data_IF_636672453172
#
_entry.id   IF_636672453172
#
_cell.length_a   1.000
_cell.length_b   1.000
_cell.length_c   1.000
_cell.angle_alpha   90.00
_cell.angle_beta   90.00
_cell.angle_gamma   90.00
#
_symmetry.space_group_name_H-M   'P 1'
#
loop_
_entity.id
_entity.type
_entity.pdbx_description
1 polymer ?
#
# COMPACT_ATOMS: atom_id res chain seq x y z
N UNK A 1 15.91 -0.17 23.12
CA UNK A 1 14.97 0.24 22.24
C UNK A 1 13.80 -0.26 22.37
N UNK A 2 12.30 0.28 22.88
CA UNK A 2 11.12 -0.15 22.35
C UNK A 2 10.50 0.06 20.99
N UNK A 3 9.51 -0.75 20.61
CA UNK A 3 8.66 -0.44 19.27
C UNK A 3 8.20 0.58 19.10
N UNK A 4 7.76 1.62 20.17
CA UNK A 4 7.73 3.00 20.20
C UNK A 4 8.63 4.02 19.75
N UNK A 5 10.23 4.06 20.58
CA UNK A 5 11.07 4.39 20.29
C UNK A 5 11.46 4.34 18.07
N UNK A 6 11.47 2.87 18.14
CA UNK A 6 11.70 3.01 16.90
C UNK A 6 10.84 3.25 15.66
N UNK A 7 9.57 3.53 16.49
CA UNK A 7 8.52 4.02 15.17
C UNK A 7 8.56 6.08 15.35
N UNK A 8 9.19 6.29 16.27
CA UNK A 8 9.85 7.58 16.72
C UNK A 8 10.96 8.13 15.28
N UNK A 9 11.93 6.99 15.13
CA UNK A 9 13.16 7.25 14.33
C UNK A 9 12.80 7.18 12.84
N UNK A 10 11.41 6.68 12.44
CA UNK A 10 10.96 6.48 11.37
C UNK A 10 10.17 7.20 10.48
N UNK A 11 10.93 8.47 10.26
CA UNK A 11 10.53 9.97 9.84
C UNK A 11 9.07 9.27 8.23
N UNK A 12 9.28 8.17 7.59
CA UNK A 12 8.72 7.81 6.64
C UNK A 12 7.30 7.07 7.22
N UNK A 13 7.36 6.57 8.22
CA UNK A 13 6.06 5.88 8.69
C UNK A 13 4.67 6.98 8.96
N UNK A 14 4.06 7.42 8.36
CA UNK A 14 3.03 7.77 8.21
C UNK A 14 1.76 6.85 7.98
N UNK A 15 1.10 6.96 9.47
CA UNK A 15 -0.09 6.70 9.85
C UNK A 15 -2.07 7.41 9.27
N UNK A 16 -2.16 6.33 8.02
CA UNK A 16 -2.72 6.61 7.15
C UNK A 16 -4.00 6.92 7.39
N UNK A 17 -4.75 7.68 7.44
CA UNK A 17 -6.82 8.27 8.17
C UNK A 17 -7.37 7.09 7.74
N UNK A 18 -8.43 6.72 8.76
CA UNK A 18 -9.28 5.77 8.97
C UNK A 18 -10.53 6.00 7.10
N UNK A 19 -10.91 7.46 7.07
CA UNK A 19 -11.65 7.50 5.91
C UNK A 19 -11.12 6.98 4.46
N UNK A 20 -9.55 7.34 4.53
CA UNK A 20 -8.78 7.23 3.51
C UNK A 20 -8.73 5.18 3.20
N UNK A 21 -8.62 4.58 4.42
CA UNK A 21 -8.39 3.43 4.20
C UNK A 21 -9.97 2.51 3.66
N UNK A 22 -10.85 2.93 4.62
CA UNK A 22 -12.73 3.06 4.32
C UNK A 22 -12.72 2.68 2.79
N UNK A 23 -12.34 4.55 2.13
CA UNK A 23 -12.65 4.74 0.67
C UNK A 23 -12.03 3.66 -0.09
N UNK A 24 -10.85 3.13 -0.08
CA UNK A 24 -9.93 2.40 -1.17
C UNK A 24 -10.35 0.93 -0.81
N UNK A 25 -11.17 0.47 0.39
CA UNK A 25 -11.26 -1.09 0.67
C UNK A 25 -12.93 -1.09 0.37
N UNK A 26 -13.73 0.26 0.00
CA UNK A 26 -15.26 -0.15 -1.01
C UNK A 26 -14.83 0.20 -2.53
N UNK A 27 -14.20 1.27 -2.78
CA UNK A 27 -13.49 1.24 -4.23
C UNK A 27 -13.42 0.23 -4.43
N UNK A 28 -12.48 -0.33 -4.09
CA UNK A 28 -11.48 -2.21 -4.88
C UNK A 28 -12.60 -3.29 -4.83
N UNK A 29 -13.63 -3.37 -4.11
CA UNK A 29 -14.64 -4.27 -3.10
C UNK A 29 -13.51 -5.46 -2.60
N UNK A 30 -13.03 -5.00 -1.43
CA UNK A 30 -12.34 -5.66 -0.43
C UNK A 30 -12.03 -6.63 -0.17
N UNK A 31 -13.82 -6.98 -0.12
CA UNK A 31 -14.25 -8.09 0.25
C UNK A 31 -14.57 -9.44 -1.08
N UNK A 32 -14.33 -9.58 -1.66
CA UNK A 32 -14.22 -10.09 -2.96
C UNK A 32 -12.09 -10.26 -3.08
N UNK A 33 -11.65 -10.19 -2.34
CA UNK A 33 -10.32 -10.71 -2.23
C UNK A 33 -10.31 -11.80 -0.62
N UNK A 34 -9.55 -13.54 -1.14
CA UNK A 34 -9.47 -14.23 -0.64
C UNK A 34 -8.58 -14.22 1.05
N UNK A 35 -7.22 -13.34 0.25
CA UNK A 35 -6.17 -13.33 1.45
C UNK A 35 -5.47 -12.18 1.15
N UNK A 36 -5.17 -10.98 1.90
CA UNK A 36 -4.95 -9.60 1.51
C UNK A 36 -3.46 -9.48 2.64
N UNK A 37 -2.92 -9.05 2.40
CA UNK A 37 -1.14 -9.01 2.66
C UNK A 37 -1.17 -7.20 2.95
N UNK A 38 -0.62 -6.86 4.18
CA UNK A 38 -0.37 -5.45 4.94
C UNK A 38 1.07 -5.36 5.21
N UNK A 39 2.17 -5.33 4.13
CA UNK A 39 3.45 -5.50 4.40
C UNK A 39 3.92 -4.68 4.91
N UNK A 40 3.70 -3.13 5.14
CA UNK A 40 4.10 -2.11 5.97
C UNK A 40 3.27 -1.79 7.11
N UNK A 41 2.37 -2.46 7.96
CA UNK A 41 1.67 -2.21 8.66
C UNK A 41 1.63 -2.90 10.16
N UNK A 42 1.83 -2.08 10.93
CA UNK A 42 2.05 -2.25 12.36
C UNK A 42 0.37 -2.21 13.46
N UNK A 43 0.41 -2.80 14.36
CA UNK A 43 -0.87 -3.28 15.37
C UNK A 43 -1.09 -1.87 15.52
N UNK A 44 -1.22 -0.85 15.09
CA UNK A 44 -2.55 0.34 15.14
C UNK A 44 -2.76 0.99 13.79
N UNK A 45 -2.17 0.26 13.09
CA UNK A 45 -2.60 0.18 11.41
C UNK A 45 -4.13 0.36 11.21
N UNK A 46 -5.25 1.59 10.67
CA UNK A 46 -6.25 1.32 10.11
C UNK A 46 -6.44 0.39 9.01
N UNK A 47 -5.69 -0.20 8.34
CA UNK A 47 -6.01 -1.34 7.80
C UNK A 47 -6.60 -2.47 7.76
N UNK A 48 -5.43 -2.55 9.23
CA UNK A 48 -6.28 -3.92 10.03
C UNK A 48 -7.12 -3.93 11.02
N UNK A 49 -7.40 -2.46 11.34
CA UNK A 49 -8.38 -2.68 12.26
C UNK A 49 -9.90 -2.89 11.76
N UNK A 50 -9.60 -1.91 10.48
CA UNK A 50 -10.88 -2.08 9.44
C UNK A 50 -10.79 -3.58 8.42
N UNK A 51 -10.01 -4.23 8.81
CA UNK A 51 -10.10 -5.81 8.32
C UNK A 51 -10.43 -6.40 9.34
N UNK A 52 -10.35 -6.11 10.62
CA UNK A 52 -10.86 -7.32 11.81
C UNK A 52 -12.74 -6.94 12.21
N UNK A 53 -12.60 -5.42 11.72
CA UNK A 53 -14.28 -4.99 11.83
C UNK A 53 -14.91 -5.83 11.01
N UNK A 54 -14.25 -6.20 8.96
CA UNK A 54 -14.74 -6.66 8.54
C UNK A 54 -14.94 -8.27 8.22
N UNK A 55 -14.11 -8.62 9.40
CA UNK A 55 -13.96 -10.00 9.10
C UNK A 55 -13.15 -10.85 7.94
N UNK A 56 -12.20 -9.75 7.54
CA UNK A 56 -11.70 -10.10 6.22
C UNK A 56 -10.08 -11.71 6.85
N UNK A 57 -9.89 -12.11 6.01
CA UNK A 57 -8.80 -12.82 5.91
C UNK A 57 -7.64 -12.06 5.93
N UNK A 58 -6.57 -11.85 6.00
CA UNK A 58 -5.11 -11.12 6.51
C UNK A 58 -4.14 -11.68 6.95
N UNK A 59 -3.08 -10.77 6.53
CA UNK A 59 -2.03 -11.26 7.18
C UNK A 59 -1.07 -9.70 7.35
N UNK A 60 -0.43 -9.38 8.58
CA UNK A 60 0.39 -7.76 8.28
C UNK A 60 1.77 -8.42 8.85
N UNK A 61 2.64 -7.57 8.06
CA UNK A 61 3.65 -7.48 8.49
C UNK A 61 4.67 -6.35 8.62
N UNK A 62 5.80 -6.31 9.67
CA UNK A 62 6.46 -5.24 9.44
C UNK A 62 7.87 -5.03 10.27
N UNK A 63 8.85 -4.25 9.51
CA UNK A 63 10.55 -4.80 9.65
C UNK A 63 10.51 -4.41 11.02
N UNK A 64 9.51 -4.04 12.15
CA UNK A 64 9.88 -3.56 13.64
C UNK A 64 8.90 -5.13 13.92
N UNK A 65 8.46 -5.64 13.52
CA UNK A 65 7.44 -6.75 14.19
C UNK A 65 8.93 -7.50 14.65
N UNK A 66 7.83 -8.51 15.60
CA UNK A 66 8.65 -9.32 17.12
C UNK A 66 9.80 -10.28 15.81
N UNK A 67 9.16 -10.24 14.28
CA UNK A 67 9.65 -11.34 13.59
C UNK A 67 10.94 -10.57 12.83
N UNK A 68 11.18 -9.95 12.78
CA UNK A 68 11.94 -9.00 11.92
C UNK A 68 11.21 -9.32 10.07
N UNK A 69 9.76 -9.16 9.83
CA UNK A 69 9.70 -9.51 8.63
C UNK A 69 9.07 -8.04 8.01
N UNK A 70 10.53 -7.91 7.68
CA UNK A 70 11.17 -6.72 6.58
C UNK A 70 10.40 -7.42 5.36
N UNK A 71 9.77 -6.09 4.52
CA UNK A 71 9.14 -6.34 2.74
C UNK A 71 10.17 -6.29 2.26
N UNK A 72 11.34 -6.34 2.10
CA UNK A 72 12.63 -6.69 1.13
C UNK A 72 13.28 -7.94 1.47
N UNK A 73 13.33 -8.14 2.52
CA UNK A 73 13.77 -10.08 3.22
C UNK A 73 13.28 -10.50 3.03
N UNK A 74 11.68 -10.81 3.24
CA UNK A 74 10.86 -11.94 3.24
C UNK A 74 9.58 -11.79 2.51
N UNK A 75 9.11 -12.91 2.07
CA UNK A 75 8.10 -12.90 0.66
C UNK A 75 6.87 -12.86 1.69
N UNK A 76 5.74 -12.70 1.24
CA UNK A 76 4.39 -12.75 1.72
C UNK A 76 4.25 -14.66 2.06
N UNK A 77 3.82 -14.85 3.34
CA UNK A 77 3.76 -16.12 4.22
C UNK A 77 3.10 -17.02 3.35
N UNK A 78 2.01 -16.70 2.16
CA UNK A 78 1.83 -17.73 1.89
C UNK A 78 1.28 -16.54 0.18
N UNK A 79 0.77 -17.16 -0.98
CA UNK A 79 0.25 -16.71 -1.86
C UNK A 79 -0.96 -15.57 -1.04
N UNK A 80 -0.88 -14.61 -2.06
CA UNK A 80 -1.79 -13.29 -1.57
C UNK A 80 -2.96 -13.23 -2.53
N UNK A 81 -4.09 -12.78 -2.50
CA UNK A 81 -4.79 -12.19 -3.56
C UNK A 81 -4.61 -10.65 -3.87
N UNK A 82 -4.45 -10.22 -2.73
CA UNK A 82 -4.38 -8.56 -2.56
C UNK A 82 -3.15 -8.15 -1.64
N UNK A 83 -1.80 -7.26 -2.39
CA UNK A 83 -1.41 -6.67 -1.28
C UNK A 83 -1.98 -5.16 -1.08
N UNK A 84 -1.85 -4.56 -0.20
CA UNK A 84 -2.54 -3.11 -0.43
C UNK A 84 -1.97 -2.29 1.35
N UNK A 85 -1.26 -1.08 0.74
CA UNK A 85 -0.95 -0.56 1.93
C UNK A 85 -0.29 0.88 1.72
N UNK A 86 -0.08 1.69 2.37
CA UNK A 86 1.20 2.64 2.44
C UNK A 86 2.04 2.90 2.76
N UNK A 87 3.40 2.20 1.64
CA UNK A 87 4.39 1.86 2.11
C UNK A 87 5.53 3.50 2.18
N UNK A 88 6.46 3.09 2.80
CA UNK A 88 7.49 4.65 3.17
C UNK A 88 8.09 4.79 1.71
N UNK A 89 7.31 6.55 1.53
CA UNK A 89 8.15 6.97 -0.04
C UNK A 89 9.20 6.74 -0.58
N UNK A 90 9.92 7.22 0.45
CA UNK A 90 11.37 7.25 0.14
C UNK A 90 11.93 6.07 -0.97
N UNK A 91 11.28 5.10 -0.53
CA UNK A 91 11.93 4.03 -1.03
C UNK A 91 11.24 3.34 -2.26
N UNK A 92 10.27 4.35 -2.59
CA UNK A 92 9.10 3.88 -3.54
C UNK A 92 9.64 3.01 -4.66
N UNK A 93 10.73 3.47 -5.21
CA UNK A 93 11.34 2.68 -6.61
C UNK A 93 11.57 1.08 -6.47
N UNK A 94 12.10 1.16 -5.11
CA UNK A 94 12.53 -0.51 -4.68
C UNK A 94 10.96 -1.10 -4.43
N UNK A 95 10.56 -0.65 -3.72
CA UNK A 95 8.91 -1.02 -3.69
C UNK A 95 7.76 -1.70 -4.55
N UNK A 96 7.92 -0.88 -5.65
CA UNK A 96 7.52 -1.16 -6.95
C UNK A 96 8.38 -1.97 -7.49
N UNK A 97 9.54 -2.20 -7.68
CA UNK A 97 10.20 -3.33 -8.28
C UNK A 97 10.71 -4.24 -7.83
N UNK A 98 10.09 -4.41 -6.12
CA UNK A 98 9.81 -5.63 -5.75
C UNK A 98 8.71 -5.88 -6.00
N UNK A 99 7.74 -5.45 -6.08
CA UNK A 99 6.14 -5.48 -6.09
C UNK A 99 5.65 -6.32 -7.07
N UNK A 100 6.10 -5.69 -8.46
CA UNK A 100 6.16 -6.32 -9.64
C UNK A 100 6.62 -7.67 -9.52
N UNK A 101 7.86 -7.70 -9.23
CA UNK A 101 8.68 -9.20 -9.15
C UNK A 101 7.78 -10.48 -8.15
N UNK A 102 7.22 -9.75 -7.34
CA UNK A 102 6.07 -10.44 -6.40
C UNK A 102 4.71 -11.10 -7.66
N UNK A 103 3.93 -10.48 -8.58
CA UNK A 103 3.80 -10.28 -9.36
C UNK A 103 4.21 -11.38 -10.42
N UNK A 104 5.47 -11.05 -10.87
CA UNK A 104 6.03 -12.17 -12.32
C UNK A 104 5.97 -13.61 -10.94
N UNK A 105 6.84 -13.71 -9.94
CA UNK A 105 6.94 -14.37 -9.23
C UNK A 105 5.35 -15.28 -8.96
N UNK A 106 4.68 -14.91 -8.86
CA UNK A 106 3.24 -15.34 -8.66
C UNK A 106 2.83 -15.64 -7.35
N UNK A 107 3.47 -15.15 -6.06
CA UNK A 107 3.23 -14.46 -5.29
C UNK A 107 1.99 -13.70 -4.32
N UNK A 108 2.16 -12.68 -5.12
CA UNK A 108 0.70 -11.88 -5.37
C UNK A 108 -0.17 -11.67 -6.65
N UNK A 109 -1.33 -11.78 -6.95
CA UNK A 109 -2.17 -11.56 -7.52
C UNK A 109 -2.54 -10.09 -7.96
N UNK A 110 -2.50 -9.14 -7.22
CA UNK A 110 -2.86 -8.08 -7.24
C UNK A 110 -2.44 -7.02 -6.19
N UNK A 111 -1.98 -5.12 -6.62
CA UNK A 111 -1.89 -4.69 -5.18
C UNK A 111 -2.20 -3.49 -5.58
N UNK A 112 -2.58 -2.69 -4.37
CA UNK A 112 -2.99 -1.20 -4.35
C UNK A 112 -2.04 -0.61 -3.36
N UNK A 113 -1.17 0.10 -4.09
CA UNK A 113 -0.12 1.17 -3.04
C UNK A 113 -0.42 2.49 -3.17
N UNK A 114 -0.63 3.58 -1.91
CA UNK A 114 -0.65 4.77 -2.31
C UNK A 114 0.49 5.30 -2.34
N UNK A 115 1.06 6.05 -3.17
CA UNK A 115 2.33 6.90 -3.59
C UNK A 115 2.21 8.60 -3.63
N UNK A 116 3.03 9.19 -4.05
CA UNK A 116 3.17 10.56 -4.17
C UNK A 116 2.43 10.26 -5.76
N UNK A 117 1.70 11.33 -5.92
CA UNK A 117 1.24 11.33 -7.48
C UNK A 117 2.66 11.76 -8.68
N UNK A 118 3.69 11.90 -7.90
CA UNK A 118 4.91 12.26 -8.81
C UNK A 118 5.63 10.49 -8.94
N UNK A 119 5.15 9.53 -7.96
CA UNK A 119 5.28 8.48 -8.92
C UNK A 119 5.30 7.78 -10.50
N UNK A 120 4.26 8.87 -11.15
CA UNK A 120 4.15 8.78 -12.61
C UNK A 120 5.14 9.39 -13.12
N UNK A 121 6.11 10.00 -12.62
CA UNK A 121 7.15 10.90 -13.16
C UNK A 121 8.26 10.03 -13.16
N UNK A 122 9.47 9.96 -13.99
CA UNK A 122 10.40 9.01 -13.99
C UNK A 122 10.83 7.98 -14.77
N UNK A 123 11.58 7.92 -15.79
CA UNK A 123 11.98 7.03 -16.93
C UNK A 123 12.18 5.41 -16.42
N UNK A 124 12.30 5.29 -15.16
CA UNK A 124 12.51 4.57 -14.90
C UNK A 124 10.92 3.44 -14.02
N UNK A 125 10.59 5.01 -13.70
CA UNK A 125 8.48 3.64 -13.40
C UNK A 125 7.81 3.78 -14.62
N UNK A 126 8.27 4.92 -15.35
CA UNK A 126 7.61 4.98 -16.41
C UNK A 126 7.64 3.17 -17.23
N UNK A 127 9.06 3.17 -17.45
CA UNK A 127 9.39 1.75 -18.12
C UNK A 127 8.97 0.86 -17.21
N UNK A 128 8.90 0.92 -16.01
CA UNK A 128 8.11 -0.18 -14.79
C UNK A 128 6.66 -0.33 -15.13
N UNK A 129 5.73 0.62 -15.47
CA UNK A 129 4.43 1.15 -15.55
C UNK A 129 3.79 0.55 -17.20
N UNK A 130 4.24 1.09 -18.32
CA UNK A 130 4.65 0.47 -19.62
C UNK A 130 4.69 -0.92 -19.59
N UNK A 131 5.33 -1.51 -18.83
CA UNK A 131 5.43 -3.18 -18.83
C UNK A 131 3.89 -3.79 -18.57
N UNK A 132 3.21 -3.30 -17.72
CA UNK A 132 2.15 -3.38 -17.22
C UNK A 132 0.76 -2.69 -17.30
N UNK A 133 0.83 -1.91 -18.21
CA UNK A 133 0.01 -1.01 -18.08
C UNK A 133 -1.20 -1.77 -18.89
N UNK A 134 -1.82 -2.98 -19.13
CA UNK A 134 -3.06 -3.52 -19.74
C UNK A 134 -4.23 -3.42 -18.04
N UNK A 135 -2.80 -3.75 -17.27
CA UNK A 135 -3.73 -3.95 -15.45
C UNK A 135 -3.10 -3.13 -14.55
N UNK A 136 -2.99 -1.81 -14.97
CA UNK A 136 -2.88 -0.56 -13.78
C UNK A 136 -3.97 0.00 -13.90
N UNK A 137 -4.42 0.45 -12.97
CA UNK A 137 -5.70 1.55 -13.04
C UNK A 137 -4.70 3.02 -11.94
N UNK A 138 -5.35 3.80 -11.97
CA UNK A 138 -4.32 4.90 -11.33
C UNK A 138 -5.84 5.84 -10.35
N UNK A 139 -5.69 6.01 -8.94
CA UNK A 139 -7.36 6.54 -8.62
C UNK A 139 -6.41 7.85 -7.63
N UNK A 140 -6.43 8.64 -8.47
CA UNK A 140 -5.87 10.28 -7.99
C UNK A 140 -6.83 10.79 -6.91
N UNK A 141 -5.79 10.97 -5.18
CA UNK A 141 -7.02 11.91 -4.56
C UNK A 141 -7.16 13.44 -5.21
N UNK A 142 -8.31 13.61 -4.79
CA UNK A 142 -8.85 15.32 -4.76
C UNK A 142 -8.20 16.23 -4.24
N UNK A 143 -8.16 15.62 -3.03
CA UNK A 143 -7.66 16.53 -1.36
C UNK A 143 -6.23 15.77 -1.11
N UNK A 144 -5.55 17.09 -0.57
CA UNK A 144 -4.30 16.69 0.13
C UNK A 144 -4.65 15.52 1.78
N UNK A 145 -4.04 14.99 1.82
CA UNK A 145 -4.31 14.16 3.30
C UNK A 145 -3.61 14.72 4.14
N UNK A 146 -4.07 14.87 5.38
CA UNK A 146 -3.95 15.26 6.64
C UNK A 146 -3.60 13.60 7.11
N UNK A 147 -2.39 13.31 7.61
CA UNK A 147 -2.05 12.14 8.25
C UNK A 147 -2.50 12.21 9.86
N UNK A 148 -2.45 10.72 10.27
CA UNK A 148 -2.59 10.49 11.57
C UNK A 148 -1.23 11.16 12.40
N UNK A 149 -1.64 11.93 13.51
CA UNK A 149 -0.14 12.60 14.41
C UNK A 149 0.13 13.65 13.53
N UNK A 150 -0.28 14.42 12.39
CA UNK A 150 0.30 15.57 11.94
C UNK A 150 -0.57 16.36 11.61
N UNK A 151 0.39 17.93 12.21
CA UNK A 151 -0.51 18.91 12.62
C UNK A 151 -1.12 19.71 10.88
N UNK A 152 -0.19 19.44 10.06
CA UNK A 152 -0.31 20.01 9.02
C UNK A 152 -0.85 19.17 7.58
N UNK A 153 -1.60 19.21 6.87
CA UNK A 153 -1.82 18.62 5.37
C UNK A 153 -0.11 17.96 4.42
N UNK A 154 -0.50 16.99 3.60
CA UNK A 154 0.76 16.18 3.57
C UNK A 154 1.00 17.45 2.44
N UNK A 155 2.18 17.73 1.91
CA UNK A 155 2.67 18.14 1.17
C UNK A 155 2.49 18.31 -0.35
N UNK A 156 2.27 16.78 -0.59
CA UNK A 156 2.45 15.82 -1.78
C UNK A 156 1.20 15.51 -2.07
N UNK A 157 0.76 16.02 -3.61
CA UNK A 157 -0.55 15.10 -4.02
C UNK A 157 -0.35 13.63 -4.08
N UNK A 158 -1.31 13.05 -3.85
CA UNK A 158 -1.63 11.32 -3.45
C UNK A 158 -2.02 10.51 -4.44
N UNK A 159 -1.66 9.10 -5.09
CA UNK A 159 -2.58 8.61 -5.70
C UNK A 159 -2.26 7.10 -5.36
N UNK A 160 -3.29 6.10 -5.36
CA UNK A 160 -3.19 4.51 -5.06
C UNK A 160 -3.04 4.32 -6.59
N UNK A 161 -1.57 3.66 -6.71
CA UNK A 161 -1.22 2.87 -8.13
C UNK A 161 -1.73 1.51 -7.76
N UNK A 162 -2.51 0.92 -8.27
CA UNK A 162 -3.43 -0.16 -8.76
C UNK A 162 -3.08 -1.40 -9.49
N UNK A 163 -2.85 -2.64 -9.22
CA UNK A 163 -2.67 -3.33 -10.73
C UNK A 163 -3.63 -4.86 -10.32
N UNK A 164 -4.24 -5.36 -11.58
CA UNK A 164 -5.07 -6.05 -11.87
C UNK A 164 -6.52 -6.20 -10.63
N UNK A 165 -6.62 -5.52 -10.14
CA UNK A 165 -8.20 -4.98 -9.61
C UNK A 165 -9.45 -4.84 -10.65
N UNK A 166 -10.48 -5.24 -11.15
CA UNK A 166 -11.56 -5.46 -11.98
C UNK A 166 -12.08 -4.96 -11.35
N UNK A 167 -12.70 -4.31 -10.56
CA UNK A 167 -13.83 -3.38 -10.14
C UNK A 167 -13.24 -1.48 -10.24
N UNK A 168 -12.09 -1.55 -11.12
CA UNK A 168 -11.09 0.27 -11.43
C UNK A 168 -11.39 0.04 -12.93
N UNK A 169 -11.82 1.59 -12.99
CA UNK A 169 -10.96 2.16 -14.21
C UNK A 169 -9.76 2.89 -14.38
N UNK A 170 -9.39 2.87 -15.65
CA UNK A 170 -7.79 3.27 -15.72
C UNK A 170 -7.55 4.15 -14.71
N UNK A 171 -8.11 5.26 -14.96
CA UNK A 171 -8.18 6.55 -14.31
C UNK A 171 -9.60 7.40 -13.28
N UNK A 172 -9.16 7.52 -12.08
CA UNK A 172 -10.37 7.67 -11.44
C UNK A 172 -9.99 8.96 -10.30
N UNK A 173 -10.78 9.39 -9.78
CA UNK A 173 -10.63 10.35 -8.94
C UNK A 173 -11.31 10.11 -7.46
N UNK A 174 -10.71 10.30 -6.73
CA UNK A 174 -11.47 9.65 -5.40
C UNK A 174 -11.22 11.17 -4.38
#
# INVERSE_FOLDING_TARGET
MTYEENCKIDKDHIATPEWLVARIFDLIDIKSFGRIWFPFDNYDSEFKLKADILGLNYTATHKFDKYGNDFFATNPPKFCDLMISNPPFSLQNKILERTFKLIDDGLIKSFALLLPLSTLETPFRAKLYEQYKDKISIIVLKHRVKFKGHKTMFNKALCWICYNIPSLQKLMWM
#
